data_IF_061887751787
#
_entry.id   IF_061887751787
#
_cell.length_a   1.000
_cell.length_b   1.000
_cell.length_c   1.000
_cell.angle_alpha   90.00
_cell.angle_beta   90.00
_cell.angle_gamma   90.00
#
_symmetry.space_group_name_H-M   'P 1'
#
loop_
_entity.id
_entity.type
_entity.pdbx_description
1 polymer ?
#
# COMPACT_ATOMS: atom_id res chain seq x y z
N UNK A 1 16.57 -15.79 12.80
CA UNK A 1 15.31 -15.34 12.07
C UNK A 1 14.31 -15.53 12.72
N UNK A 2 13.88 -17.04 13.07
CA UNK A 2 12.82 -17.75 13.09
C UNK A 2 11.66 -16.58 13.98
N UNK A 3 12.15 -15.67 15.18
CA UNK A 3 11.06 -14.70 16.09
C UNK A 3 11.15 -13.34 15.11
N UNK A 4 12.02 -13.08 14.74
CA UNK A 4 11.60 -11.85 13.79
C UNK A 4 10.57 -12.00 12.95
N UNK A 5 10.57 -13.18 11.96
CA UNK A 5 9.23 -13.91 11.32
C UNK A 5 8.22 -13.86 12.02
N UNK A 6 7.94 -15.09 13.03
CA UNK A 6 6.94 -15.13 14.08
C UNK A 6 6.03 -13.42 14.70
N UNK A 7 7.10 -12.57 14.80
CA UNK A 7 6.56 -11.40 15.38
C UNK A 7 5.71 -10.69 13.94
N UNK A 8 6.22 -10.37 13.23
CA UNK A 8 5.66 -10.08 11.80
C UNK A 8 4.42 -10.81 11.18
N UNK A 9 4.50 -11.97 11.49
CA UNK A 9 3.56 -12.92 11.22
C UNK A 9 2.07 -12.49 11.88
N UNK A 10 2.64 -12.17 13.69
CA UNK A 10 2.05 -11.55 14.34
C UNK A 10 0.69 -10.44 14.39
N UNK A 11 1.86 -9.01 13.48
CA UNK A 11 1.59 -8.22 13.17
C UNK A 11 0.98 -8.09 12.05
N UNK A 12 1.21 -8.75 11.06
CA UNK A 12 0.11 -9.33 9.41
C UNK A 12 -1.06 -9.09 10.02
N UNK A 13 -0.94 -10.47 11.23
CA UNK A 13 -2.55 -11.16 11.51
C UNK A 13 -3.35 -9.83 12.44
N UNK A 14 -2.66 -8.92 12.83
CA UNK A 14 -2.62 -7.87 13.85
C UNK A 14 -3.43 -6.49 12.81
N UNK A 15 -2.69 -6.09 11.90
CA UNK A 15 -3.11 -5.07 10.59
C UNK A 15 -4.32 -5.74 9.99
N UNK A 16 -4.37 -7.34 9.21
CA UNK A 16 -5.36 -7.35 8.49
C UNK A 16 -7.26 -6.98 8.95
N UNK A 17 -7.17 -6.45 10.53
CA UNK A 17 -8.01 -6.06 11.30
C UNK A 17 -7.92 -4.28 11.24
N UNK A 18 -7.43 -4.11 10.30
CA UNK A 18 -7.17 -2.19 10.09
C UNK A 18 -8.50 -1.65 10.21
N UNK A 19 -9.19 -0.92 10.27
CA UNK A 19 -10.82 -0.24 9.91
C UNK A 19 -10.88 0.31 8.95
N UNK A 20 -9.52 0.88 7.76
CA UNK A 20 -9.47 0.99 6.41
C UNK A 20 -9.91 -0.25 5.86
N UNK A 21 -9.73 -1.38 5.97
CA UNK A 21 -10.53 -2.83 5.43
C UNK A 21 -11.95 -3.15 5.44
N UNK A 22 -12.66 -2.40 6.70
CA UNK A 22 -14.19 -2.08 6.85
C UNK A 22 -14.45 -1.08 6.00
N UNK A 23 -13.77 -0.13 5.99
CA UNK A 23 -14.12 0.77 4.55
C UNK A 23 -14.03 0.44 3.56
N UNK A 24 -13.00 -0.37 3.41
CA UNK A 24 -12.94 -0.51 1.85
C UNK A 24 -13.93 -1.67 1.36
N UNK A 25 -14.59 -2.10 2.43
CA UNK A 25 -15.55 -3.35 1.96
C UNK A 25 -17.01 -2.66 1.39
N UNK A 26 -17.16 -1.53 2.36
CA UNK A 26 -17.97 -0.77 1.47
C UNK A 26 -17.89 -0.12 0.66
N UNK A 27 -17.01 0.11 -0.47
CA UNK A 27 -16.97 0.85 -1.66
C UNK A 27 -17.44 -0.07 -2.88
N UNK A 28 -18.52 0.09 -3.55
CA UNK A 28 -19.55 -0.53 -4.21
C UNK A 28 -19.47 -0.64 -5.62
N UNK A 29 -18.21 0.48 -5.99
CA UNK A 29 -17.99 0.60 -7.68
C UNK A 29 -16.62 1.08 -7.56
N UNK A 30 -16.55 1.58 -8.84
CA UNK A 30 -14.52 1.38 -9.36
C UNK A 30 -14.43 2.77 -9.23
N UNK A 31 -15.65 4.15 -9.34
CA UNK A 31 -14.94 5.25 -8.31
C UNK A 31 -15.34 4.73 -7.28
N UNK A 32 -15.80 4.53 -6.11
CA UNK A 32 -15.91 4.94 -4.86
C UNK A 32 -14.47 3.96 -4.33
N UNK A 33 -14.02 2.80 -5.07
CA UNK A 33 -12.30 2.45 -4.88
C UNK A 33 -11.50 3.42 -5.63
N UNK A 34 -11.49 4.09 -6.72
CA UNK A 34 -10.79 5.36 -6.61
C UNK A 34 -10.35 6.55 -5.83
N UNK A 35 -11.46 6.46 -4.26
CA UNK A 35 -11.15 7.24 -3.77
C UNK A 35 -9.58 7.73 -2.68
N UNK A 36 -9.33 6.00 -2.75
CA UNK A 36 -8.20 6.53 -1.93
C UNK A 36 -6.83 6.17 -2.66
N UNK A 37 -7.44 5.91 -4.11
CA UNK A 37 -6.09 5.97 -5.06
C UNK A 37 -5.19 6.90 -4.87
N UNK A 38 -5.50 8.14 -4.87
CA UNK A 38 -4.68 9.65 -5.18
C UNK A 38 -3.84 9.56 -3.52
N UNK A 39 -4.13 9.36 -2.88
CA UNK A 39 -3.39 9.05 -1.53
C UNK A 39 -1.99 8.15 -1.31
N UNK A 40 -2.38 7.03 -2.20
CA UNK A 40 -1.76 6.36 -2.37
C UNK A 40 -0.53 6.57 -3.15
N UNK A 41 -0.66 7.36 -3.70
CA UNK A 41 0.56 8.13 -5.08
C UNK A 41 1.75 7.89 -4.22
N UNK A 42 2.37 8.50 -3.31
CA UNK A 42 3.34 8.86 -2.66
C UNK A 42 4.02 7.74 -2.17
N UNK A 43 3.39 6.21 -1.67
CA UNK A 43 3.66 5.34 -0.94
C UNK A 43 4.25 4.48 -2.08
N UNK A 44 3.41 4.07 -3.37
CA UNK A 44 3.34 3.31 -4.09
C UNK A 44 4.87 3.98 -4.86
N UNK A 45 5.16 5.27 -5.38
CA UNK A 45 6.98 5.62 -6.03
C UNK A 45 7.63 5.33 -5.12
N UNK A 46 7.52 5.64 -3.56
CA UNK A 46 8.70 5.91 -3.17
C UNK A 46 9.27 4.03 -2.52
N UNK A 47 8.36 3.19 -2.94
CA UNK A 47 8.61 1.78 -1.97
C UNK A 47 9.60 1.24 -3.38
N UNK A 48 9.54 1.27 -4.65
CA UNK A 48 10.44 1.77 -5.30
C UNK A 48 11.93 1.65 -4.89
N UNK A 49 11.94 3.24 -3.91
CA UNK A 49 13.36 3.70 -3.58
C UNK A 49 13.74 2.55 -2.47
N UNK A 50 12.75 2.81 -1.13
CA UNK A 50 12.71 1.84 -0.09
C UNK A 50 13.94 0.54 -0.50
N UNK A 51 12.87 0.14 -1.61
CA UNK A 51 13.72 -1.55 -2.30
C UNK A 51 15.23 -1.34 -2.50
N UNK A 52 15.41 -0.39 -3.64
CA UNK A 52 16.32 -0.03 -3.94
C UNK A 52 17.71 0.24 -3.13
N UNK A 53 17.14 1.40 -2.24
CA UNK A 53 17.91 2.11 -1.11
C UNK A 53 18.24 0.65 0.19
N UNK A 54 17.25 -0.09 0.47
CA UNK A 54 17.89 -0.94 1.29
C UNK A 54 18.31 -2.40 0.81
N UNK A 55 18.55 -2.43 -0.49
CA UNK A 55 19.57 -3.49 -1.47
C UNK A 55 21.37 -2.85 -1.53
N UNK A 56 21.45 -1.30 -1.56
CA UNK A 56 22.41 -1.24 -1.67
C UNK A 56 23.17 -1.23 0.08
N UNK A 57 22.40 -1.35 1.37
CA UNK A 57 22.96 -1.43 2.14
C UNK A 57 23.43 -2.81 2.58
N UNK A 58 23.22 -4.31 1.81
CA UNK A 58 23.36 -5.34 1.99
C UNK A 58 24.48 -5.52 1.90
N UNK A 59 25.62 -6.19 1.98
CA UNK A 59 27.01 -7.11 1.41
C UNK A 59 27.15 -8.15 1.71
N UNK A 60 26.62 -9.01 2.73
CA UNK A 60 26.56 -10.21 3.00
C UNK A 60 26.07 -10.68 1.53
N UNK A 61 26.71 -12.06 0.56
CA UNK A 61 26.67 -12.23 -0.46
C UNK A 61 25.12 -12.72 -0.22
N UNK A 62 24.79 -13.78 0.44
CA UNK A 62 23.63 -14.31 0.15
C UNK A 62 22.40 -13.51 0.93
N UNK A 63 22.26 -12.45 1.98
CA UNK A 63 21.37 -11.33 2.28
C UNK A 63 21.21 -10.47 1.31
N UNK A 64 22.29 -10.52 0.05
CA UNK A 64 22.58 -9.56 -0.72
C UNK A 64 21.15 -9.84 -2.07
N UNK A 65 21.70 -11.14 -2.18
CA UNK A 65 20.62 -12.13 -3.26
C UNK A 65 19.16 -12.13 -2.90
N UNK A 66 19.23 -12.07 -1.66
CA UNK A 66 17.48 -12.44 -1.16
C UNK A 66 16.87 -10.34 -0.82
N UNK A 67 17.66 -9.42 -0.77
CA UNK A 67 17.42 -8.23 -1.18
C UNK A 67 17.11 -7.94 -2.31
N UNK A 68 18.00 -8.27 -3.48
CA UNK A 68 18.14 -8.17 -4.84
C UNK A 68 16.78 -8.54 -5.52
N UNK A 69 16.25 -9.91 -5.21
CA UNK A 69 15.69 -10.97 -5.74
C UNK A 69 13.95 -9.69 -5.57
N UNK A 70 13.52 -9.13 -4.67
CA UNK A 70 12.64 -8.76 -4.21
C UNK A 70 12.24 -7.44 -4.88
N UNK A 71 13.76 -6.28 -4.99
CA UNK A 71 13.68 -5.38 -5.85
C UNK A 71 13.19 -5.60 -7.17
N UNK A 72 13.68 -6.87 -7.85
CA UNK A 72 13.26 -7.08 -9.40
C UNK A 72 11.92 -7.56 -8.78
N UNK A 73 11.14 -8.42 -8.52
CA UNK A 73 9.84 -8.86 -8.00
C UNK A 73 8.90 -7.55 -8.57
N UNK A 74 9.35 -6.35 -7.49
CA UNK A 74 8.53 -5.53 -7.44
C UNK A 74 9.20 -4.36 -8.77
N UNK A 75 10.10 -4.38 -9.59
CA UNK A 75 10.45 -3.93 -10.63
C UNK A 75 9.02 -3.52 -11.78
N UNK A 76 8.56 -2.20 -12.02
CA UNK A 76 7.64 -1.89 -12.50
C UNK A 76 6.65 -1.67 -12.46
N UNK A 77 5.87 -1.84 -10.75
CA UNK A 77 4.56 -1.86 -10.23
C UNK A 77 4.38 -0.45 -10.11
N UNK A 78 5.55 0.50 -10.15
CA UNK A 78 4.98 2.03 -9.76
C UNK A 78 4.42 2.22 -11.43
N UNK A 79 4.22 1.30 -12.41
CA UNK A 79 4.15 1.39 -13.82
C UNK A 79 2.91 1.15 -13.61
N UNK A 80 2.56 0.15 -13.01
CA UNK A 80 0.99 -1.00 -13.69
C UNK A 80 0.01 0.39 -12.14
N UNK A 81 0.82 0.98 -10.86
CA UNK A 81 -0.04 1.88 -10.22
C UNK A 81 -0.41 3.18 -11.19
N UNK A 82 0.85 3.63 -11.89
CA UNK A 82 0.44 4.80 -12.80
C UNK A 82 -0.47 4.61 -14.19
N UNK A 83 -0.74 3.26 -14.50
CA UNK A 83 -1.81 2.83 -15.36
C UNK A 83 -2.47 2.69 -14.58
N UNK A 84 -3.31 1.93 -13.45
CA UNK A 84 -4.33 2.33 -12.71
C UNK A 84 -5.30 3.52 -12.35
N UNK A 85 -4.09 4.46 -12.00
CA UNK A 85 -4.63 6.05 -11.78
C UNK A 85 -5.51 6.40 -13.05
N UNK A 86 -4.54 6.83 -13.52
CA UNK A 86 -4.85 6.97 -15.19
C UNK A 86 -6.01 6.32 -15.54
N UNK A 87 -6.16 5.08 -15.42
CA UNK A 87 -7.80 4.80 -16.00
C UNK A 87 -8.57 5.12 -15.15
N UNK A 88 -8.58 4.54 -13.51
CA UNK A 88 -9.94 5.24 -12.22
C UNK A 88 -9.88 6.92 -12.59
N UNK A 89 -8.47 7.33 -12.64
CA UNK A 89 -9.10 9.10 -13.06
C UNK A 89 -9.79 9.18 -14.33
N UNK A 90 -10.12 8.27 -15.69
CA UNK A 90 -10.98 8.35 -16.95
C UNK A 90 -12.70 8.24 -16.15
N UNK A 91 -12.46 7.01 -15.89
CA UNK A 91 -13.69 6.67 -15.82
C UNK A 91 -13.88 6.75 -14.52
N UNK A 92 -13.82 7.80 -13.71
CA UNK A 92 -14.26 8.56 -12.14
C UNK A 92 -15.15 9.75 -12.53
N UNK A 93 -16.15 10.05 -12.23
CA UNK A 93 -16.75 11.69 -12.74
C UNK A 93 -16.18 12.58 -10.99
N UNK A 94 -15.26 11.77 -10.41
CA UNK A 94 -14.27 12.71 -9.41
C UNK A 94 -12.50 12.92 -10.44
N UNK A 95 -12.81 14.10 -10.71
CA UNK A 95 -11.80 14.72 -11.36
C UNK A 95 -10.58 14.61 -9.98
N UNK A 96 -9.90 14.41 -8.90
CA UNK A 96 -9.25 14.44 -7.72
C UNK A 96 -8.17 13.22 -8.63
N UNK A 97 -8.44 11.97 -8.99
CA UNK A 97 -7.80 10.97 -9.71
C UNK A 97 -6.65 11.54 -10.98
N UNK A 98 -7.19 13.25 -11.70
CA UNK A 98 -6.23 13.85 -12.83
C UNK A 98 -6.31 15.08 -12.49
N UNK A 99 -6.00 15.56 -11.10
CA UNK A 99 -6.08 16.72 -10.44
C UNK A 99 -4.51 16.97 -9.49
N UNK A 100 -3.96 15.39 -9.44
CA UNK A 100 -2.90 15.23 -8.62
C UNK A 100 -1.55 15.69 -8.92
N UNK A 101 -0.92 16.82 -9.27
CA UNK A 101 0.41 17.52 -9.69
C UNK A 101 1.11 17.26 -8.60
N UNK A 102 2.16 18.20 -8.57
CA UNK A 102 3.54 17.89 -7.40
C UNK A 102 2.88 18.74 -6.43
N UNK A 103 2.05 19.72 -6.58
CA UNK A 103 2.09 20.64 -5.43
C UNK A 103 0.23 19.92 -4.73
N UNK A 104 0.00 18.99 -5.39
CA UNK A 104 -1.09 18.30 -4.55
C UNK A 104 -0.26 17.52 -3.90
N UNK A 105 0.30 16.56 -4.42
CA UNK A 105 1.33 15.57 -3.99
C UNK A 105 2.21 16.00 -2.49
N UNK A 106 2.29 16.91 -2.49
CA UNK A 106 3.59 17.64 -1.44
C UNK A 106 2.22 19.08 -0.56
N UNK A 107 1.13 18.88 -0.49
CA UNK A 107 -0.21 19.60 -0.02
C UNK A 107 0.06 18.74 1.26
N UNK A 108 -1.03 19.04 2.44
CA UNK A 108 -1.34 18.87 3.60
C UNK A 108 -2.03 17.85 3.48
N UNK A 109 -2.88 17.53 2.47
CA UNK A 109 -3.69 16.64 2.12
C UNK A 109 -3.22 15.32 1.88
N UNK A 110 -2.32 15.09 1.27
CA UNK A 110 -1.23 13.54 1.12
C UNK A 110 -0.47 13.72 2.24
N UNK A 111 0.04 14.39 3.21
CA UNK A 111 0.89 14.68 4.30
C UNK A 111 1.14 13.42 4.87
N UNK A 112 -0.41 12.88 5.27
CA UNK A 112 -0.16 11.33 5.98
C UNK A 112 0.60 10.18 5.17
N UNK A 113 0.22 9.93 4.28
CA UNK A 113 1.02 9.29 3.80
C UNK A 113 2.45 9.46 3.38
N UNK A 114 2.73 11.14 3.11
CA UNK A 114 4.16 11.10 3.00
C UNK A 114 4.68 10.98 3.90
N UNK A 115 4.42 11.13 4.98
CA UNK A 115 5.43 11.14 6.38
C UNK A 115 5.34 9.68 6.88
N UNK A 116 3.96 8.60 6.90
CA UNK A 116 4.34 7.63 6.70
C UNK A 116 5.19 6.28 5.78
N UNK A 117 5.59 6.77 4.21
CA UNK A 117 6.81 6.71 3.89
C UNK A 117 8.23 7.19 4.06
N UNK A 118 8.42 8.58 4.59
CA UNK A 118 9.43 8.94 5.64
C UNK A 118 10.10 8.26 6.79
N UNK A 119 8.63 7.94 7.36
CA UNK A 119 9.02 7.45 8.36
C UNK A 119 9.65 6.07 8.00
N UNK A 120 9.58 4.96 7.40
CA UNK A 120 10.25 4.02 6.80
C UNK A 120 11.27 3.97 6.06
N UNK A 121 11.62 4.93 5.64
CA UNK A 121 13.11 5.49 4.73
C UNK A 121 13.54 5.48 5.33
N UNK A 122 13.72 6.43 7.09
CA UNK A 122 14.41 6.58 7.82
C UNK A 122 14.64 5.14 8.25
N UNK A 123 14.19 4.69 8.51
CA UNK A 123 14.91 3.17 9.24
C UNK A 123 15.86 2.43 8.47
N UNK A 124 15.97 2.51 7.10
CA UNK A 124 17.00 2.15 5.99
C UNK A 124 18.48 2.68 6.57
N UNK A 125 17.90 4.45 7.08
CA UNK A 125 19.40 4.97 7.18
C UNK A 125 19.79 5.02 9.17
N UNK A 126 18.83 4.68 9.62
CA UNK A 126 18.71 4.00 11.25
C UNK A 126 20.00 2.67 11.66
N UNK A 127 19.91 1.89 10.59
CA UNK A 127 20.62 0.52 10.91
C UNK A 127 22.02 0.51 10.55
N UNK A 128 22.55 -0.75 11.23
CA UNK A 128 24.16 -0.70 11.73
C UNK A 128 24.38 -1.86 11.49
N UNK A 129 22.98 -3.14 11.25
CA UNK A 129 23.16 -4.40 10.89
C UNK A 129 22.56 -5.18 9.68
N UNK A 130 22.87 -5.49 8.86
CA UNK A 130 21.92 -5.77 7.53
C UNK A 130 20.98 -7.08 7.65
N UNK A 131 21.11 -7.37 8.91
CA UNK A 131 19.88 -8.47 9.32
C UNK A 131 18.64 -7.64 9.27
N UNK A 132 18.74 -6.11 9.65
CA UNK A 132 17.75 -5.07 10.03
C UNK A 132 17.01 -5.20 8.94
N UNK A 133 17.60 -4.72 7.59
CA UNK A 133 17.91 -4.48 6.25
C UNK A 133 16.45 -5.40 5.79
N UNK A 134 17.12 -7.30 6.27
CA UNK A 134 15.98 -8.22 5.23
C UNK A 134 14.79 -8.58 6.24
N UNK A 135 15.32 -7.67 8.01
CA UNK A 135 13.53 -7.73 8.64
C UNK A 135 13.10 -6.83 8.05
N UNK A 136 13.41 -5.56 7.58
CA UNK A 136 12.43 -4.71 7.02
C UNK A 136 11.56 -5.23 5.91
N UNK A 137 12.38 -5.54 4.79
CA UNK A 137 11.87 -6.03 3.59
C UNK A 137 10.88 -6.82 3.81
N UNK A 138 11.31 -8.05 4.80
CA UNK A 138 10.09 -8.81 5.24
C UNK A 138 8.79 -8.10 5.64
N UNK A 139 8.87 -7.25 6.44
CA UNK A 139 7.88 -6.66 7.29
C UNK A 139 6.58 -5.61 5.99
N UNK A 140 7.75 -5.44 5.12
CA UNK A 140 6.96 -4.64 4.08
C UNK A 140 6.03 -5.22 2.78
N UNK A 141 6.86 -7.05 2.73
CA UNK A 141 5.81 -7.74 2.22
C UNK A 141 4.52 -8.34 2.72
N UNK A 142 5.07 -8.48 4.18
CA UNK A 142 3.74 -8.86 4.76
C UNK A 142 2.56 -7.76 5.01
N UNK A 143 2.94 -6.54 4.56
CA UNK A 143 1.83 -5.91 4.67
C UNK A 143 1.57 -5.43 3.06
N UNK A 144 2.00 -5.94 2.26
CA UNK A 144 1.31 -5.50 0.67
C UNK A 144 0.39 -6.62 0.48
N UNK A 145 0.61 -7.87 1.40
CA UNK A 145 0.06 -9.20 1.18
C UNK A 145 -1.34 -8.94 1.41
N UNK A 146 -1.64 -8.30 2.97
CA UNK A 146 -3.03 -7.83 3.10
C UNK A 146 -3.51 -7.03 2.82
N UNK A 147 -2.92 -5.97 1.98
CA UNK A 147 -3.50 -4.72 1.22
C UNK A 147 -4.04 -5.25 -0.07
N UNK A 148 -3.15 -6.17 -0.56
CA UNK A 148 -3.78 -6.49 -2.30
C UNK A 148 -4.79 -7.63 -2.02
N UNK A 149 -4.86 -8.69 -0.94
CA UNK A 149 -5.84 -9.49 -1.15
C UNK A 149 -7.47 -8.96 -1.04
N UNK A 150 -6.94 -7.68 -0.12
CA UNK A 150 -8.32 -7.00 0.16
C UNK A 150 -8.50 -6.24 -0.88
N UNK A 151 -7.87 -5.33 -1.55
CA UNK A 151 -8.17 -5.06 -2.59
C UNK A 151 -8.65 -5.60 -3.90
N UNK A 152 -7.56 -6.50 -4.26
CA UNK A 152 -8.38 -7.08 -5.23
C UNK A 152 -9.95 -7.73 -4.70
N UNK A 153 -10.00 -8.05 -3.94
CA UNK A 153 -11.46 -8.86 -3.67
C UNK A 153 -11.94 -7.78 -3.74
N UNK A 154 -12.29 -6.42 -3.41
CA UNK A 154 -13.19 -5.32 -3.40
C UNK A 154 -13.19 -5.04 -4.86
N UNK A 155 -11.86 -4.85 -5.75
CA UNK A 155 -12.11 -4.62 -7.20
C UNK A 155 -12.87 -5.92 -7.89
N UNK A 156 -12.67 -7.13 -7.94
CA UNK A 156 -13.37 -7.75 -8.56
C UNK A 156 -14.91 -7.69 -8.13
N UNK A 157 -14.98 -7.56 -7.40
CA UNK A 157 -16.74 -7.15 -7.37
C UNK A 157 -17.06 -5.81 -8.25
N UNK A 158 -16.54 -5.24 -8.65
CA UNK A 158 -16.81 -4.00 -10.02
C UNK A 158 -16.92 -4.38 -11.31
N UNK A 159 -16.58 -5.27 -11.68
CA UNK A 159 -16.10 -6.62 -12.63
C UNK A 159 -14.96 -5.31 -13.44
N UNK A 160 -14.30 -4.58 -12.88
CA UNK A 160 -13.43 -3.68 -13.46
C UNK A 160 -11.69 -4.46 -13.33
N UNK A 161 -11.60 -5.10 -12.90
CA UNK A 161 -10.34 -6.10 -12.51
C UNK A 161 -9.50 -6.41 -13.84
N UNK A 162 -10.33 -6.61 -14.54
CA UNK A 162 -9.23 -7.00 -16.05
C UNK A 162 -8.77 -5.26 -16.62
N UNK A 163 -9.63 -4.92 -15.99
CA UNK A 163 -9.28 -3.31 -16.52
C UNK A 163 -7.55 -2.42 -16.10
N UNK A 164 -7.07 -3.19 -14.86
CA UNK A 164 -6.56 -3.41 -13.93
C UNK A 164 -5.02 -4.26 -13.64
N UNK A 165 -3.76 -3.54 -13.56
CA UNK A 165 -2.73 -3.88 -13.41
C UNK A 165 -2.62 -4.06 -12.04
N UNK A 166 -1.93 -2.87 -11.30
CA UNK A 166 -1.32 -2.83 -9.70
C UNK A 166 -2.60 -3.56 -8.53
N UNK A 167 -4.21 -3.05 -9.25
CA UNK A 167 -4.81 -3.29 -7.98
C UNK A 167 -5.98 -4.87 -8.56
N UNK A 168 -5.04 -5.51 -9.55
CA UNK A 168 -6.08 -6.60 -9.87
C UNK A 168 -5.63 -8.19 -9.73
N UNK A 169 -6.05 -8.87 -9.69
CA UNK A 169 -6.18 -10.47 -9.74
C UNK A 169 -4.54 -10.50 -10.29
N UNK A 170 -4.04 -10.11 -11.41
CA UNK A 170 -2.67 -10.32 -12.07
C UNK A 170 -1.80 -9.96 -10.91
N UNK A 171 -1.28 -9.23 -10.56
CA UNK A 171 -0.45 -8.43 -9.91
C UNK A 171 -0.38 -9.20 -7.93
N UNK A 172 -1.76 -9.79 -7.49
CA UNK A 172 -2.00 -10.95 -6.65
C UNK A 172 -1.54 -12.12 -6.98
N UNK A 173 -1.60 -12.87 -7.83
CA UNK A 173 -1.03 -14.04 -8.52
C UNK A 173 0.48 -14.04 -9.03
N UNK A 174 0.74 -12.64 -9.19
CA UNK A 174 2.11 -12.81 -9.31
C UNK A 174 3.49 -12.81 -7.97
N UNK A 175 2.53 -11.89 -7.01
CA UNK A 175 2.73 -11.64 -5.36
C UNK A 175 2.91 -13.08 -5.13
N UNK A 176 1.68 -13.67 -5.27
CA UNK A 176 1.84 -15.14 -4.66
C UNK A 176 2.46 -16.22 -5.42
N UNK A 177 2.82 -16.04 -6.48
CA UNK A 177 4.26 -17.17 -7.42
C UNK A 177 5.19 -16.75 -6.79
N UNK A 178 5.73 -15.52 -6.76
CA UNK A 178 7.04 -15.25 -5.29
C UNK A 178 7.07 -16.20 -4.41
N UNK A 179 6.33 -15.81 -3.66
CA UNK A 179 5.97 -16.39 -1.88
C UNK A 179 6.42 -17.82 -2.13
N UNK A 180 6.22 -18.74 -3.24
CA UNK A 180 6.28 -20.04 -3.81
C UNK A 180 7.51 -20.28 -4.14
N UNK A 181 8.00 -19.21 -4.76
CA UNK A 181 9.73 -19.54 -5.32
C UNK A 181 10.74 -19.08 -3.70
N UNK A 182 10.37 -18.84 -3.16
CA UNK A 182 10.84 -17.86 -1.92
C UNK A 182 11.20 -19.63 -0.69
N UNK A 183 10.49 -20.41 -0.84
CA UNK A 183 10.82 -21.67 0.18
C UNK A 183 11.89 -22.16 0.60
N UNK A 184 12.94 -22.05 -0.77
CA UNK A 184 14.25 -22.81 -0.39
C UNK A 184 15.33 -21.18 -0.01
N UNK A 185 15.06 -20.14 -0.69
CA UNK A 185 15.43 -19.17 0.35
C UNK A 185 14.78 -18.64 1.69
N UNK A 186 14.15 -19.22 1.90
CA UNK A 186 13.14 -18.64 3.46
C UNK A 186 13.39 -20.46 4.60
N UNK A 187 13.93 -20.84 3.83
CA UNK A 187 14.40 -22.07 5.00
C UNK A 187 15.45 -21.99 5.32
N UNK A 188 16.62 -21.17 4.94
CA UNK A 188 18.40 -21.18 5.00
C UNK A 188 18.15 -19.75 5.96
N UNK A 189 17.75 -18.95 5.28
CA UNK A 189 16.79 -17.42 6.11
C UNK A 189 16.54 -17.71 7.33
N UNK A 190 15.29 -18.68 7.93
CA UNK A 190 14.80 -19.04 9.02
C UNK A 190 15.47 -19.28 9.93
N UNK A 191 16.37 -19.71 9.61
CA UNK A 191 17.80 -20.96 10.86
C UNK A 191 18.82 -19.91 10.94
N UNK A 192 18.28 -18.58 9.95
CA UNK A 192 19.99 -18.00 10.10
C UNK A 192 20.14 -17.15 12.07
N UNK A 193 21.59 -17.24 12.32
CA UNK A 193 21.62 -16.40 13.92
C UNK A 193 21.35 -15.25 13.82
N UNK A 194 20.59 -14.92 14.66
CA UNK A 194 20.51 -13.60 15.14
C UNK A 194 21.10 -13.28 16.18
N UNK A 195 21.85 -12.23 16.69
CA UNK A 195 22.06 -11.47 17.98
C UNK A 195 20.60 -11.29 18.83
N UNK A 196 21.02 -11.21 19.97
CA UNK A 196 19.24 -10.77 20.97
C UNK A 196 19.52 -9.71 20.77
N UNK A 197 20.57 -8.20 20.48
CA UNK A 197 20.38 -7.16 20.59
C UNK A 197 19.85 -6.80 19.21
N UNK A 198 20.52 -7.52 17.97
CA UNK A 198 19.67 -7.65 16.57
C UNK A 198 18.35 -7.72 16.60
N UNK A 199 17.80 -8.85 17.37
CA UNK A 199 16.35 -9.19 16.98
C UNK A 199 15.48 -8.25 17.76
N UNK A 200 16.18 -7.48 19.05
CA UNK A 200 15.07 -6.67 19.66
C UNK A 200 15.23 -4.91 19.02
N UNK A 201 16.40 -5.25 18.25
CA UNK A 201 16.02 -3.82 17.10
C UNK A 201 15.34 -3.75 16.26
N UNK A 202 15.18 -5.04 15.57
CA UNK A 202 14.30 -5.46 14.46
C UNK A 202 12.94 -5.79 14.68
N UNK A 203 12.37 -6.17 15.67
CA UNK A 203 11.44 -6.18 16.94
C UNK A 203 10.45 -4.68 16.72
N UNK A 204 11.38 -4.05 16.70
CA UNK A 204 11.14 -2.64 17.52
C UNK A 204 11.13 -1.73 16.24
N UNK A 205 11.79 -1.87 15.61
CA UNK A 205 11.51 -1.32 13.76
C UNK A 205 10.38 -2.09 13.19
N UNK A 206 9.55 -3.02 13.15
CA UNK A 206 8.54 -3.54 12.89
C UNK A 206 8.20 -2.83 13.20
N UNK A 207 7.57 -2.87 14.71
CA UNK A 207 6.64 -1.54 15.55
C UNK A 207 6.60 -0.49 14.76
N UNK A 208 7.53 0.17 14.23
CA UNK A 208 7.19 1.51 14.00
C UNK A 208 6.75 1.49 12.46
N UNK A 209 7.09 0.84 11.76
CA UNK A 209 6.60 0.21 10.45
C UNK A 209 5.44 0.12 10.25
N UNK A 210 4.94 -0.98 10.79
CA UNK A 210 3.35 -1.14 11.43
C UNK A 210 2.43 -0.11 11.89
N UNK A 211 3.13 0.65 13.00
CA UNK A 211 2.35 2.17 13.22
C UNK A 211 2.49 2.98 12.38
N UNK A 212 3.33 3.14 11.14
CA UNK A 212 3.68 4.07 10.35
C UNK A 212 2.93 3.74 8.72
N UNK A 213 2.10 1.93 8.40
CA UNK A 213 1.26 1.46 7.58
C UNK A 213 0.20 1.84 8.41
N UNK A 214 -0.70 1.59 9.47
CA UNK A 214 -1.58 2.13 10.14
C UNK A 214 -1.76 3.53 10.30
N UNK A 215 -0.81 4.47 10.19
CA UNK A 215 -1.31 5.76 10.27
C UNK A 215 -1.48 6.41 8.68
N UNK A 216 -0.70 5.90 7.52
CA UNK A 216 -1.23 5.90 6.01
C UNK A 216 -2.26 5.34 5.90
N UNK A 217 -3.20 4.22 6.76
CA UNK A 217 -4.15 3.55 6.23
C UNK A 217 -5.12 4.71 6.59
N UNK A 218 -5.21 4.98 8.02
CA UNK A 218 -6.17 6.16 8.21
C UNK A 218 -6.17 7.30 7.66
N UNK A 219 -4.86 7.96 6.45
CA UNK A 219 -4.84 8.74 5.52
C UNK A 219 -5.99 8.46 4.84
N UNK A 220 -5.73 6.83 4.15
CA UNK A 220 -6.68 6.55 3.02
C UNK A 220 -8.52 6.32 3.32
N UNK A 221 -8.63 5.86 4.59
CA UNK A 221 -10.10 6.53 5.24
C UNK A 221 -10.67 7.71 5.41
N UNK A 222 -9.85 8.46 5.61
CA UNK A 222 -9.89 9.96 5.69
C UNK A 222 -10.79 10.33 4.28
N UNK A 223 -9.90 9.99 2.97
CA UNK A 223 -9.56 10.56 1.81
C UNK A 223 -10.61 9.67 0.96
N UNK A 224 -11.33 8.55 1.77
CA UNK A 224 -12.34 7.58 1.09
C UNK A 224 -14.16 8.81 2.31
N UNK A 225 -13.78 8.86 3.43
CA UNK A 225 -14.88 9.43 3.81
C UNK A 225 -15.48 10.90 3.36
N UNK A 226 -13.98 11.54 2.91
CA UNK A 226 -14.55 13.08 2.64
C UNK A 226 -14.71 12.59 1.31
N UNK A 227 -14.62 12.07 -0.09
CA UNK A 227 -15.04 12.10 -1.34
C UNK A 227 -16.08 11.49 -1.47
N UNK A 228 -16.84 9.98 -0.36
CA UNK A 228 -17.89 9.75 -0.21
C UNK A 228 -19.30 10.92 0.20
N UNK A 229 -18.78 12.10 1.00
CA UNK A 229 -19.33 12.84 1.58
C UNK A 229 -19.76 13.82 0.42
N UNK A 230 -18.64 14.01 -0.31
CA UNK A 230 -19.24 15.02 -1.53
C UNK A 230 -19.65 14.89 -2.66
N UNK A 231 -19.79 13.51 -3.11
CA UNK A 231 -20.61 12.77 -3.99
C UNK A 231 -22.48 12.68 -3.95
N UNK A 232 -22.03 12.41 -2.00
CA UNK A 232 -23.77 12.34 -1.78
C UNK A 232 -24.07 14.06 -1.47
N UNK A 233 -23.16 15.17 -1.78
CA UNK A 233 -24.14 16.34 -1.41
C UNK A 233 -23.95 16.72 -2.63
N UNK A 234 -23.31 16.27 -4.03
CA UNK A 234 -23.77 16.61 -4.86
C UNK A 234 -25.08 15.84 -5.59
N UNK A 235 -25.15 14.67 -5.25
CA UNK A 235 -26.53 13.99 -5.38
C UNK A 235 -27.33 14.52 -5.23
N UNK A 236 -27.59 15.03 -4.04
CA UNK A 236 -28.81 16.26 -3.00
C UNK A 236 -28.95 17.26 -4.05
N UNK A 237 -28.02 17.79 -4.51
CA UNK A 237 -28.07 19.50 -4.95
C UNK A 237 -28.34 19.57 -6.56
N UNK A 238 -28.20 17.73 -6.91
CA UNK A 238 -28.61 17.27 -8.21
C UNK A 238 -30.14 17.31 -8.91
N UNK A 239 -30.73 16.31 -7.35
CA UNK A 239 -32.28 16.31 -6.95
C UNK A 239 -32.63 17.55 -7.02
N UNK A 240 -32.21 18.39 -5.79
CA UNK A 240 -32.92 19.54 -5.01
C UNK A 240 -33.04 20.36 -6.69
N UNK A 241 -32.19 20.51 -7.74
CA UNK A 241 -32.35 20.88 -8.71
C UNK A 241 -33.25 20.95 -9.84
N UNK A 242 -33.48 19.27 -10.16
CA UNK A 242 -34.47 18.67 -10.61
C UNK A 242 -35.59 19.15 -10.30
N UNK A 243 -36.19 18.82 -8.81
CA UNK A 243 -37.66 19.37 -8.37
C UNK A 243 -37.58 20.94 -8.29
N UNK A 244 -36.78 21.77 -8.33
CA UNK A 244 -37.13 23.26 -8.38
C UNK A 244 -37.19 23.58 -10.13
N UNK A 245 -36.62 22.91 -10.93
CA UNK A 245 -37.07 22.91 -12.54
C UNK A 245 -38.40 22.52 -12.84
N UNK A 246 -38.57 21.02 -12.26
CA UNK A 246 -40.33 20.98 -12.68
C UNK A 246 -41.29 21.65 -11.82
N UNK A 247 -41.04 22.33 -10.83
CA UNK A 247 -42.30 23.53 -9.88
C UNK A 247 -42.32 24.61 -10.86
N UNK A 248 -41.05 25.06 -11.54
CA UNK A 248 -41.32 25.93 -12.18
C UNK A 248 -42.01 25.76 -13.79
N UNK A 249 -41.98 24.60 -14.22
CA UNK A 249 -42.90 24.46 -15.43
C UNK A 249 -44.44 23.97 -14.81
N UNK A 250 -45.12 23.75 -14.18
CA UNK A 250 -45.99 24.36 -13.70
C UNK A 250 -47.02 25.48 -13.29
#
# INVERSE_FOLDING_TARGET
MKTIQAYIDSKQQEFMNHPFFDTLAQLNSIEEISYFVPELTFWAMTFQDILRLNEERVTDPYLKKIARHHRLEDAGHDKWFLHDKKYLGNVSSNKSCTKDDVAWLYSKESQITRDAAYAIVSEIYKMDNEILNIALLLTLESSGHVFFEKVVKQVKKTGEDKNLKYFSSSHLEVEMAHAIFEEEMERRLVEWPVPIDVRRKALKMIDRCYDAFSRMFDGLILACNKRLQLAKEKEKNAANALEYASDKAL
#
